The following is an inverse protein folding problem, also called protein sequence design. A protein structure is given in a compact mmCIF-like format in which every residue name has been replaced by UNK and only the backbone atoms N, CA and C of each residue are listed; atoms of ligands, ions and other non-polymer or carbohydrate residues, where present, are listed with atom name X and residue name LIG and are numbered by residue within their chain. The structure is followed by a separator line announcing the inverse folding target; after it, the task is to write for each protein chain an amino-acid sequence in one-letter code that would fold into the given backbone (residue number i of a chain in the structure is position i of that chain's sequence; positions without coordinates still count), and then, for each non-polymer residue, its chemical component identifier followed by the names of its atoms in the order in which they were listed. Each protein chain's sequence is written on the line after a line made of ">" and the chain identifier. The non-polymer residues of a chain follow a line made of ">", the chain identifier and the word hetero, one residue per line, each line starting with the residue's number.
data_IF_855115846322
#
_entry.id   IF_855115846322
#
_cell.length_a   1.000
_cell.length_b   1.000
_cell.length_c   1.000
_cell.angle_alpha   90.00
_cell.angle_beta   90.00
_cell.angle_gamma   90.00
#
_symmetry.space_group_name_H-M   'P 1'
#
loop_
_entity.id
_entity.type
_entity.pdbx_description
1 polymer ?
#
# COMPACT_ATOMS: atom_id res chain seq x y z
N UNK A 1 -26.14 9.88 -4.34
CA UNK A 1 -25.44 8.76 -5.39
C UNK A 1 -23.93 9.73 -5.43
N UNK A 2 -22.88 8.67 -4.16
CA UNK A 2 -21.58 8.89 -4.37
C UNK A 2 -20.83 8.32 -5.40
N UNK A 3 -20.58 8.50 -6.47
CA UNK A 3 -19.32 7.97 -7.63
C UNK A 3 -18.21 7.80 -6.60
N UNK A 4 -17.78 6.60 -6.05
CA UNK A 4 -16.99 6.51 -5.71
C UNK A 4 -15.64 6.72 -6.14
N UNK A 5 -14.84 7.33 -6.16
CA UNK A 5 -13.54 7.74 -6.75
C UNK A 5 -12.86 5.94 -7.83
N UNK A 6 -12.32 5.87 -9.01
CA UNK A 6 -12.12 4.95 -9.89
C UNK A 6 -10.57 4.44 -8.26
N UNK A 7 -10.92 3.24 -7.82
CA UNK A 7 -10.16 2.49 -7.06
C UNK A 7 -8.85 2.49 -7.24
N UNK A 8 -7.47 3.28 -6.84
CA UNK A 8 -6.25 3.14 -7.61
C UNK A 8 -5.65 1.98 -7.17
N UNK A 9 -4.41 1.64 -8.46
CA UNK A 9 -3.77 0.44 -8.48
C UNK A 9 -2.49 0.70 -7.55
N UNK A 10 -2.42 -0.21 -6.39
CA UNK A 10 -0.91 -0.25 -6.10
C UNK A 10 -0.38 -1.94 -5.90
N UNK A 11 0.77 -1.31 -6.64
CA UNK A 11 1.93 -2.81 -6.92
C UNK A 11 2.82 -2.94 -5.93
N UNK A 12 2.77 -4.54 -5.24
CA UNK A 12 3.41 -5.21 -4.39
C UNK A 12 4.74 -6.04 -4.98
N UNK A 13 5.86 -6.49 -4.45
CA UNK A 13 6.41 -7.20 -4.96
C UNK A 13 5.94 -8.54 -4.73
N UNK A 14 5.60 -9.65 -5.06
CA UNK A 14 5.07 -11.13 -4.90
C UNK A 14 5.14 -11.29 -2.95
N UNK A 15 6.52 -11.68 -2.73
CA UNK A 15 7.02 -11.38 -1.22
C UNK A 15 6.35 -11.16 -0.47
N UNK A 16 5.63 -9.92 -0.69
CA UNK A 16 4.73 -9.26 0.44
C UNK A 16 3.39 -9.63 0.37
N UNK A 17 3.66 -10.26 -0.58
CA UNK A 17 1.52 -11.24 -0.39
C UNK A 17 1.37 -11.66 1.23
N UNK A 18 1.45 -12.67 1.47
CA UNK A 18 1.44 -13.10 2.67
C UNK A 18 1.41 -12.25 3.69
N UNK A 19 1.97 -11.13 4.13
CA UNK A 19 2.49 -10.57 5.04
C UNK A 19 1.28 -9.60 4.50
N UNK A 20 0.64 -8.65 3.69
CA UNK A 20 -0.55 -7.91 3.56
C UNK A 20 -1.36 -8.65 3.62
N UNK A 21 -2.06 -10.00 2.92
CA UNK A 21 -3.29 -10.88 3.84
C UNK A 21 -3.31 -10.93 4.83
N UNK A 22 -2.15 -10.77 5.96
CA UNK A 22 -2.48 -11.75 7.04
C UNK A 22 -2.55 -10.07 7.91
N UNK A 23 -2.68 -8.90 7.61
CA UNK A 23 -2.30 -7.49 8.06
C UNK A 23 -1.31 -7.18 8.65
N UNK A 24 -0.24 -8.04 8.57
CA UNK A 24 1.06 -7.91 9.06
C UNK A 24 1.68 -6.83 8.66
N UNK A 25 1.60 -6.57 7.20
CA UNK A 25 2.31 -5.56 6.71
C UNK A 25 0.83 -4.42 6.33
N UNK A 26 1.02 -2.81 7.21
CA UNK A 26 -0.06 -2.30 6.80
C UNK A 26 0.55 -0.97 6.07
N UNK A 27 1.91 -0.94 5.93
CA UNK A 27 2.42 0.37 5.74
C UNK A 27 3.57 0.22 4.80
N UNK A 28 3.10 1.04 3.11
CA UNK A 28 4.47 1.30 2.19
C UNK A 28 4.95 2.41 1.49
N UNK A 29 5.90 2.59 1.15
CA UNK A 29 6.59 3.86 0.83
C UNK A 29 6.86 3.51 -0.46
N UNK A 30 6.17 4.89 -1.24
CA UNK A 30 6.25 5.43 -2.65
C UNK A 30 7.33 6.43 -3.32
N UNK A 31 7.68 5.90 -4.47
CA UNK A 31 8.47 6.91 -5.11
C UNK A 31 7.84 7.78 -6.55
N UNK A 32 7.54 9.15 -6.60
CA UNK A 32 6.78 9.88 -7.36
C UNK A 32 5.60 9.22 -8.00
N UNK A 33 5.00 8.16 -7.22
CA UNK A 33 3.82 7.82 -7.33
C UNK A 33 2.82 8.53 -7.11
N UNK A 34 1.91 8.46 -8.01
CA UNK A 34 0.23 9.78 -7.35
C UNK A 34 -0.61 8.44 -6.63
N UNK A 35 -0.30 8.89 -5.13
CA UNK A 35 -1.19 8.02 -4.08
C UNK A 35 -2.15 9.19 -3.47
N UNK A 36 -3.30 8.44 -3.01
CA UNK A 36 -4.59 9.26 -2.51
C UNK A 36 -4.95 7.91 -1.19
N UNK A 37 -5.69 9.00 -0.41
CA UNK A 37 -6.59 8.14 0.29
C UNK A 37 -7.69 7.68 -0.07
N UNK A 38 -8.34 6.60 0.08
CA UNK A 38 -9.31 5.59 -0.59
C UNK A 38 -9.35 4.50 -0.95
N UNK A 39 -10.26 3.80 -2.06
CA UNK A 39 -10.32 2.88 -2.47
C UNK A 39 -9.24 2.15 -2.90
N UNK A 40 -8.50 1.04 -3.19
CA UNK A 40 -7.43 0.48 -3.76
C UNK A 40 -7.19 -0.92 -4.04
N UNK A 41 -6.51 -1.58 -5.38
CA UNK A 41 -6.50 -2.16 -6.09
C UNK A 41 -5.10 -3.08 -5.90
N UNK A 42 -5.02 -4.31 -4.44
CA UNK A 42 -3.37 -4.50 -4.35
C UNK A 42 -3.37 -5.68 -5.63
N UNK A 43 -2.08 -5.21 -6.31
CA UNK A 43 -1.05 -5.95 -7.37
C UNK A 43 -0.31 -6.29 -7.13
N UNK A 44 0.16 -7.91 -6.89
CA UNK A 44 1.30 -8.71 -6.66
C UNK A 44 2.14 -9.51 -7.36
N UNK A 45 3.13 -8.22 -8.25
CA UNK A 45 3.60 -8.74 -9.26
C UNK A 45 4.61 -9.94 -9.31
N UNK A 46 4.48 -10.62 -10.35
CA UNK A 46 5.02 -12.15 -10.95
C UNK A 46 4.51 -13.05 -9.41
N UNK A 47 3.76 -12.81 -8.67
CA UNK A 47 2.79 -13.78 -7.65
C UNK A 47 2.38 -14.83 -8.56
N UNK A 48 2.46 -16.24 -8.52
CA UNK A 48 1.82 -17.44 -9.88
C UNK A 48 0.70 -17.45 -9.32
N UNK A 49 -0.18 -16.91 -8.30
CA UNK A 49 -1.42 -17.35 -8.12
C UNK A 49 -2.74 -16.28 -7.44
N UNK A 50 -1.57 -15.35 -7.52
CA UNK A 50 -2.35 -14.09 -6.18
C UNK A 50 -3.30 -13.60 -6.64
N UNK A 51 -4.59 -13.23 -7.00
CA UNK A 51 -5.24 -12.14 -7.17
C UNK A 51 -5.33 -11.12 -6.69
N UNK A 52 -5.79 -9.99 -7.45
CA UNK A 52 -6.00 -8.67 -7.04
C UNK A 52 -6.79 -8.55 -5.55
N UNK A 53 -6.22 -7.91 -4.51
CA UNK A 53 -7.08 -7.90 -3.20
C UNK A 53 -7.37 -6.65 -3.54
N UNK A 54 -9.12 -6.21 -2.69
CA UNK A 54 -9.12 -5.02 -2.44
C UNK A 54 -8.56 -4.41 -0.89
N UNK A 55 -8.64 -3.28 -1.07
CA UNK A 55 -7.81 -2.20 0.12
C UNK A 55 -8.02 -1.37 0.24
N UNK A 56 -7.89 -0.66 1.26
CA UNK A 56 -8.13 0.55 1.47
C UNK A 56 -6.61 1.50 1.63
N UNK A 57 -6.44 2.44 0.95
CA UNK A 57 -5.45 3.50 1.38
C UNK A 57 -6.11 4.45 2.56
N UNK A 58 -5.70 4.06 4.14
CA UNK A 58 -6.15 5.34 4.58
C UNK A 58 -5.62 6.12 5.00
N UNK A 59 -4.04 6.70 4.92
CA UNK A 59 -3.45 7.54 5.05
C UNK A 59 -2.26 8.03 3.96
N UNK A 60 -1.81 8.84 3.79
CA UNK A 60 -0.53 9.10 3.12
C UNK A 60 0.02 10.49 3.34
N UNK A 61 1.37 9.73 3.64
CA UNK A 61 2.42 11.04 4.19
C UNK A 61 3.35 10.91 3.41
N UNK A 62 3.73 12.72 3.21
CA UNK A 62 5.52 12.91 2.26
C UNK A 62 6.11 12.75 3.08
N UNK A 63 7.56 12.19 2.76
CA UNK A 63 8.61 12.21 4.10
C UNK A 63 9.94 12.95 2.57
N UNK A 64 10.49 13.36 3.06
CA UNK A 64 11.79 13.68 2.45
C UNK A 64 12.66 12.67 3.02
N UNK A 65 12.87 11.73 1.56
CA UNK A 65 14.20 10.89 2.16
C UNK A 65 15.05 11.05 2.45
N UNK A 66 15.75 12.33 3.22
CA UNK A 66 17.09 12.41 3.91
C UNK A 66 16.77 12.55 5.28
N UNK A 67 15.62 12.52 5.69
CA UNK A 67 14.67 12.73 6.75
C UNK A 67 13.68 10.86 6.98
N UNK A 68 13.78 10.13 6.30
CA UNK A 68 13.59 8.87 6.44
C UNK A 68 14.25 8.09 7.48
N UNK A 69 13.59 8.70 9.27
CA UNK A 69 14.61 6.88 10.29
C UNK A 69 13.94 6.13 10.03
N UNK A 70 15.01 5.16 10.50
CA UNK A 70 14.35 3.41 10.73
C UNK A 70 13.07 3.56 11.89
N UNK A 71 13.06 3.94 12.82
CA UNK A 71 11.51 4.48 13.05
C UNK A 71 10.29 4.75 12.66
N UNK A 72 10.91 5.86 11.70
CA UNK A 72 9.86 6.45 10.82
C UNK A 72 9.24 5.10 9.53
N UNK A 73 10.15 4.56 9.32
CA UNK A 73 9.84 3.17 8.75
C UNK A 73 9.03 1.97 9.24
N UNK A 74 8.98 2.02 10.50
CA UNK A 74 8.40 1.33 11.43
C UNK A 74 7.28 1.72 11.97
N UNK A 75 6.10 1.82 11.19
CA UNK A 75 4.81 2.26 11.76
C UNK A 75 4.33 1.00 12.34
N UNK A 76 4.18 1.12 13.62
CA UNK A 76 3.71 -0.38 14.03
C UNK A 76 1.55 -0.25 14.00
N UNK A 77 1.01 -1.46 13.77
CA UNK A 77 -0.02 -1.83 13.60
C UNK A 77 -0.88 -0.29 14.77
N UNK A 78 -1.52 0.52 14.84
CA UNK A 78 -3.04 1.32 15.28
C UNK A 78 -4.31 0.17 15.87
#
# INVERSE_FOLDING_TARGET
>A
MTTGAPAQTVHFHQKHYTAVVSGAKVSTVRWREDIHEGPAIFIFDNHPTARPLAGQVTAVETYDLAHLSPLAAHQAPT
#
